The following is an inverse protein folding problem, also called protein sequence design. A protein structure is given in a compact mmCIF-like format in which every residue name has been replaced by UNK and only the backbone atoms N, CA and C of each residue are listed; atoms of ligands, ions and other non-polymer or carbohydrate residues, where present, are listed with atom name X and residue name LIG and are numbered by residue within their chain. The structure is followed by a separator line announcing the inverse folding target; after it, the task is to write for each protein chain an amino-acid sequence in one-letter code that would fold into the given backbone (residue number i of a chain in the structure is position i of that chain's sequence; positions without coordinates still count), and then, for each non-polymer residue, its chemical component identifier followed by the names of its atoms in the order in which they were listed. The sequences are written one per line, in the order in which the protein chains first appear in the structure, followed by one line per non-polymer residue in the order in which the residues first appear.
data_IF_778853543752
#
_entry.id   IF_778853543752
#
_cell.length_a   1.000
_cell.length_b   1.000
_cell.length_c   1.000
_cell.angle_alpha   90.00
_cell.angle_beta   90.00
_cell.angle_gamma   90.00
#
_symmetry.space_group_name_H-M   'P 1'
#
loop_
_entity.id
_entity.type
_entity.pdbx_description
1 polymer ?
#
# COMPACT_ATOMS: atom_id res chain seq x y z
N UNK A 1 -10.93 50.28 -28.04
CA UNK A 1 -9.97 49.69 -27.74
C UNK A 1 -9.52 50.07 -26.65
N UNK A 2 -9.66 48.93 -25.64
CA UNK A 2 -9.31 49.35 -24.59
C UNK A 2 -10.41 47.95 -23.91
N UNK A 3 -9.94 46.91 -23.93
CA UNK A 3 -11.08 45.87 -23.13
C UNK A 3 -9.88 44.43 -22.88
N UNK A 4 -8.79 44.35 -23.42
CA UNK A 4 -7.84 42.94 -23.32
C UNK A 4 -6.94 42.51 -22.23
N UNK A 5 -7.59 43.46 -21.31
CA UNK A 5 -6.75 42.89 -20.29
C UNK A 5 -6.50 42.28 -18.92
N UNK A 6 -7.78 42.08 -18.91
CA UNK A 6 -8.26 41.17 -17.19
C UNK A 6 -8.52 40.12 -17.34
N UNK A 7 -7.97 39.07 -18.22
CA UNK A 7 -7.90 37.78 -18.16
C UNK A 7 -6.27 37.06 -18.26
N UNK A 8 -5.78 36.84 -17.41
CA UNK A 8 -4.15 36.63 -17.16
C UNK A 8 -4.30 35.78 -15.99
N UNK A 9 -5.12 35.03 -15.00
CA UNK A 9 -4.42 34.08 -14.37
C UNK A 9 -4.38 32.72 -14.29
N UNK A 10 -3.60 32.59 -14.77
CA UNK A 10 -2.67 31.53 -15.32
C UNK A 10 -2.43 30.14 -14.10
N UNK A 11 -3.56 30.13 -13.92
CA UNK A 11 -3.81 29.03 -12.75
C UNK A 11 -2.77 27.56 -13.27
N UNK A 12 -1.45 27.28 -12.67
CA UNK A 12 -0.64 26.30 -13.07
C UNK A 12 -0.97 25.65 -11.98
N UNK A 13 -1.70 24.51 -12.28
CA UNK A 13 -1.67 23.39 -11.29
C UNK A 13 -0.89 22.16 -11.89
N UNK A 14 -0.06 22.41 -10.24
CA UNK A 14 1.58 21.51 -10.84
C UNK A 14 0.93 20.68 -9.64
N UNK A 15 0.94 19.25 -9.76
CA UNK A 15 0.57 18.46 -8.61
C UNK A 15 2.05 17.86 -8.26
N UNK A 16 2.73 17.76 -7.68
CA UNK A 16 3.71 17.20 -7.45
C UNK A 16 3.42 16.45 -6.03
N UNK A 17 3.52 15.42 -6.05
CA UNK A 17 3.40 14.55 -5.06
C UNK A 17 4.17 14.02 -3.67
N UNK A 18 4.03 14.68 -2.56
CA UNK A 18 4.65 14.41 -0.95
C UNK A 18 3.49 14.45 -0.36
N UNK A 19 3.09 13.06 0.45
CA UNK A 19 2.28 13.07 1.24
C UNK A 19 2.74 13.30 2.82
N UNK A 20 2.19 14.85 3.23
CA UNK A 20 2.50 15.06 4.57
C UNK A 20 0.98 15.45 4.98
N UNK A 21 0.21 14.42 6.47
CA UNK A 21 -0.81 14.54 6.78
C UNK A 21 -0.47 15.78 8.01
N UNK A 22 -1.19 16.83 8.38
CA UNK A 22 -1.50 17.07 9.44
C UNK A 22 -3.05 17.70 9.63
N UNK A 23 -3.17 17.54 10.94
CA UNK A 23 -4.39 17.12 11.77
C UNK A 23 -4.92 18.87 11.90
N UNK A 24 -5.84 19.30 11.36
CA UNK A 24 -6.48 20.40 11.75
C UNK A 24 -7.72 20.37 12.52
N UNK A 25 -7.23 21.27 13.63
CA UNK A 25 -8.83 21.57 14.66
C UNK A 25 -9.96 22.35 13.84
N UNK A 26 -11.47 21.88 13.93
CA UNK A 26 -12.61 22.12 14.17
C UNK A 26 -12.94 23.45 14.46
N UNK A 27 -12.71 24.60 13.06
CA UNK A 27 -13.55 25.65 12.79
C UNK A 27 -15.01 26.01 12.66
N UNK A 28 -15.55 26.78 13.17
CA UNK A 28 -17.19 26.62 12.40
C UNK A 28 -17.34 28.17 12.05
N UNK A 29 -17.87 27.07 10.25
CA UNK A 29 -17.74 28.34 9.21
C UNK A 29 -19.28 28.06 9.32
N UNK A 30 -20.08 29.79 9.57
CA UNK A 30 -21.22 29.93 9.31
C UNK A 30 -21.41 30.61 7.74
N UNK A 31 -22.35 30.14 6.50
CA UNK A 31 -22.48 30.32 5.72
C UNK A 31 -23.84 30.97 5.70
N UNK A 32 -23.98 32.64 5.72
CA UNK A 32 -25.47 33.07 5.32
C UNK A 32 -25.36 33.38 3.75
N UNK A 33 -26.64 33.47 3.10
CA UNK A 33 -26.88 33.67 2.45
C UNK A 33 -27.75 34.52 2.06
N UNK A 34 -26.84 36.18 1.22
CA UNK A 34 -27.72 37.15 0.78
C UNK A 34 -27.43 37.25 -0.59
N UNK A 35 -28.88 37.13 -1.19
CA UNK A 35 -28.61 38.02 -2.93
C UNK A 35 -27.77 37.47 -4.01
N UNK A 36 -27.12 36.40 -4.49
CA UNK A 36 -26.37 35.99 -5.60
C UNK A 36 -24.63 36.85 -5.11
N UNK A 37 -24.79 36.94 -4.28
CA UNK A 37 -23.00 36.81 -3.88
C UNK A 37 -23.46 36.45 -2.64
N UNK A 38 -22.69 35.30 -2.60
CA UNK A 38 -22.37 34.02 -1.62
C UNK A 38 -21.42 35.12 -0.57
N UNK A 39 -21.90 35.91 0.58
CA UNK A 39 -21.39 35.98 1.65
C UNK A 39 -20.87 34.97 2.36
N UNK A 40 -19.38 34.18 2.36
CA UNK A 40 -18.96 33.67 3.96
C UNK A 40 -18.98 33.87 4.90
N UNK A 41 -18.80 33.95 5.81
CA UNK A 41 -18.82 34.57 7.21
C UNK A 41 -17.68 33.46 7.81
N UNK A 42 -16.24 33.73 8.33
CA UNK A 42 -15.35 32.90 8.79
C UNK A 42 -14.97 33.96 10.05
N UNK A 43 -15.17 32.88 11.46
CA UNK A 43 -14.85 33.85 12.50
C UNK A 43 -13.93 32.45 13.18
N UNK A 44 -12.86 33.15 13.66
CA UNK A 44 -11.95 32.77 14.19
C UNK A 44 -10.37 32.50 13.34
N UNK A 45 -10.59 33.50 13.26
CA UNK A 45 -8.60 33.83 12.49
C UNK A 45 -8.30 34.92 13.21
N UNK A 46 -7.13 33.97 14.30
CA UNK A 46 -5.89 34.35 15.31
C UNK A 46 -5.00 34.90 15.02
N UNK A 47 -4.64 36.49 14.64
CA UNK A 47 -3.47 36.93 14.28
C UNK A 47 -2.83 37.07 12.80
N UNK A 48 -1.62 37.17 12.26
CA UNK A 48 -0.76 37.14 10.64
C UNK A 48 -0.66 35.58 9.98
N UNK A 49 -0.24 34.98 11.62
CA UNK A 49 -0.28 32.95 10.81
C UNK A 49 -1.48 32.96 10.38
N UNK A 50 -2.68 33.71 10.07
CA UNK A 50 -4.16 32.67 9.80
C UNK A 50 -4.36 32.94 8.62
N UNK A 51 -3.17 33.99 7.53
CA UNK A 51 -3.55 34.44 5.86
C UNK A 51 -3.48 32.45 5.58
N UNK A 52 -2.79 31.97 6.20
CA UNK A 52 -2.67 30.43 5.37
C UNK A 52 -4.11 29.23 5.52
N UNK A 53 -4.81 29.38 6.68
CA UNK A 53 -6.24 29.08 6.79
C UNK A 53 -6.88 29.62 5.95
N UNK A 54 -7.29 30.62 5.93
CA UNK A 54 -7.98 31.62 4.49
C UNK A 54 -7.48 31.37 3.59
N UNK A 55 -6.31 31.15 2.91
CA UNK A 55 -6.05 30.80 1.42
C UNK A 55 -6.14 28.96 1.50
N UNK A 56 -7.07 28.25 2.29
CA UNK A 56 -6.87 26.99 2.32
C UNK A 56 -8.38 27.16 2.14
N UNK A 57 -9.51 27.62 2.69
CA UNK A 57 -10.55 27.86 2.36
C UNK A 57 -11.02 28.64 0.78
N UNK A 58 -10.51 29.52 0.90
CA UNK A 58 -10.43 30.12 -0.44
C UNK A 58 -9.96 29.00 -2.00
N UNK A 59 -9.02 28.52 -1.56
CA UNK A 59 -8.74 27.33 -2.53
C UNK A 59 -9.69 26.24 -2.78
N UNK A 60 -10.01 25.84 -1.60
CA UNK A 60 -10.90 24.84 -1.69
C UNK A 60 -12.78 25.63 -2.15
N UNK A 61 -12.89 26.50 -1.72
CA UNK A 61 -14.12 27.34 -2.66
C UNK A 61 -13.92 27.37 -4.21
N UNK A 62 -12.42 28.00 -4.64
CA UNK A 62 -12.10 27.49 -5.93
C UNK A 62 -11.71 25.95 -6.74
N UNK A 63 -11.87 24.74 -5.83
CA UNK A 63 -11.83 23.77 -6.55
C UNK A 63 -13.33 23.33 -6.94
N UNK A 64 -14.03 23.98 -6.13
CA UNK A 64 -15.64 23.92 -6.58
C UNK A 64 -16.30 24.45 -7.93
N UNK A 65 -14.95 25.42 -8.20
CA UNK A 65 -15.68 26.17 -9.58
C UNK A 65 -15.75 27.59 -9.59
N UNK A 66 -15.68 28.21 -8.25
CA UNK A 66 -15.82 29.77 -8.14
C UNK A 66 -14.06 29.96 -8.35
N UNK A 67 -13.96 30.14 -9.81
CA UNK A 67 -12.14 30.70 -9.91
C UNK A 67 -12.30 32.05 -9.70
N UNK A 68 -12.98 32.95 -10.15
CA UNK A 68 -13.85 33.93 -10.30
C UNK A 68 -13.73 34.74 -9.33
N UNK A 69 -13.59 34.28 -7.86
CA UNK A 69 -13.97 34.52 -6.35
C UNK A 69 -13.02 35.79 -6.45
N UNK A 70 -13.64 36.50 -5.68
CA UNK A 70 -12.45 37.89 -5.15
C UNK A 70 -13.37 38.36 -3.44
N UNK A 71 -11.90 38.90 -2.54
CA UNK A 71 -11.94 39.11 -1.20
C UNK A 71 -12.94 40.72 -1.92
N UNK A 72 -13.77 40.95 -1.18
CA UNK A 72 -14.54 42.15 -1.05
C UNK A 72 -13.77 42.84 0.01
N UNK A 73 -14.16 42.31 1.38
CA UNK A 73 -13.27 42.87 2.86
C UNK A 73 -12.90 41.70 3.54
N UNK A 74 -11.86 42.73 4.27
CA UNK A 74 -11.56 41.70 5.65
C UNK A 74 -11.34 42.86 7.05
N UNK A 75 -12.24 42.39 7.69
CA UNK A 75 -12.44 43.47 8.81
C UNK A 75 -12.27 42.71 10.14
N UNK A 76 -11.61 42.95 11.24
CA UNK A 76 -11.35 42.50 12.65
C UNK A 76 -12.39 42.96 13.32
N UNK A 77 -13.19 42.48 14.06
CA UNK A 77 -14.63 42.09 14.54
C UNK A 77 -13.49 41.92 16.15
N UNK A 78 -12.90 41.63 16.82
CA UNK A 78 -12.16 41.62 17.99
C UNK A 78 -10.81 41.12 18.23
N UNK A 79 -9.98 41.08 19.60
CA UNK A 79 -8.81 40.94 19.26
C UNK A 79 -8.26 39.22 18.38
N UNK A 80 -9.55 38.52 18.16
CA UNK A 80 -8.97 37.24 17.79
C UNK A 80 -9.75 36.97 16.87
N UNK A 81 -10.92 37.63 16.27
CA UNK A 81 -11.87 36.98 15.13
C UNK A 81 -11.70 38.48 14.11
N UNK A 82 -11.80 38.07 12.96
CA UNK A 82 -12.11 38.60 11.58
C UNK A 82 -13.42 38.31 10.75
N UNK A 83 -14.04 39.37 10.12
CA UNK A 83 -14.80 38.87 9.46
C UNK A 83 -14.60 38.89 7.53
N UNK A 84 -14.50 38.00 6.56
CA UNK A 84 -14.06 37.98 5.63
C UNK A 84 -15.39 38.15 4.61
N UNK A 85 -15.55 39.12 4.15
CA UNK A 85 -16.68 38.98 2.93
C UNK A 85 -16.18 38.54 1.26
N UNK A 86 -16.68 37.58 0.99
CA UNK A 86 -16.23 37.11 -0.59
C UNK A 86 -17.33 37.32 -1.64
N UNK A 87 -17.07 38.26 -2.84
CA UNK A 87 -17.92 37.55 -3.79
C UNK A 87 -17.35 36.43 -4.46
N UNK A 88 -18.21 35.77 -4.80
CA UNK A 88 -17.79 34.00 -5.55
C UNK A 88 -17.96 34.07 -7.39
N UNK A 89 -18.64 35.74 -7.78
CA UNK A 89 -18.59 35.55 -9.26
C UNK A 89 -19.61 34.37 -9.83
N UNK A 90 -18.78 34.12 -10.66
CA UNK A 90 -19.71 32.57 -11.70
C UNK A 90 -18.68 31.35 -11.14
N UNK A 91 -19.78 30.12 -11.01
CA UNK A 91 -19.90 28.76 -11.03
C UNK A 91 -19.67 28.10 -12.18
N UNK A 92 -18.25 27.46 -12.10
CA UNK A 92 -17.90 26.35 -13.18
C UNK A 92 -17.84 25.29 -13.02
N UNK A 93 -19.06 24.87 -13.86
CA UNK A 93 -19.33 23.25 -13.35
C UNK A 93 -18.91 21.87 -13.94
N UNK A 94 -18.17 22.23 -15.31
CA UNK A 94 -17.60 21.63 -16.23
C UNK A 94 -16.36 22.38 -16.65
N UNK A 95 -15.12 21.48 -16.91
CA UNK A 95 -14.09 21.07 -17.86
C UNK A 95 -14.22 20.60 -18.74
N UNK A 96 -14.02 21.10 -20.39
CA UNK A 96 -13.86 20.46 -21.27
C UNK A 96 -12.01 19.92 -21.44
N UNK A 97 -11.92 18.79 -21.44
CA UNK A 97 -9.98 18.70 -21.84
C UNK A 97 -10.04 18.06 -22.76
N UNK A 98 -9.25 18.83 -23.67
CA UNK A 98 -8.72 17.81 -25.35
C UNK A 98 -7.00 17.02 -24.60
N UNK A 99 -6.93 16.01 -24.91
CA UNK A 99 -5.40 15.46 -24.79
C UNK A 99 -4.87 14.63 -25.84
N UNK A 100 -3.56 15.61 -25.97
CA UNK A 100 -2.93 15.43 -27.52
C UNK A 100 -1.88 14.47 -26.96
N UNK A 101 -2.56 13.42 -26.11
CA UNK A 101 -1.61 12.65 -25.84
C UNK A 101 -2.40 11.30 -25.26
N UNK A 102 -1.71 9.79 -25.30
CA UNK A 102 -2.84 8.81 -25.36
C UNK A 102 -2.33 8.18 -23.89
N UNK A 103 -2.25 8.44 -23.10
CA UNK A 103 -1.40 8.31 -21.72
C UNK A 103 -2.32 8.22 -20.61
N UNK A 104 -3.29 8.96 -20.56
CA UNK A 104 -4.67 9.32 -19.38
C UNK A 104 -5.91 7.96 -19.81
N UNK A 105 -6.48 7.30 -18.77
CA UNK A 105 -7.54 6.35 -19.00
C UNK A 105 -8.61 7.57 -19.00
N UNK A 106 -9.41 7.57 -19.75
CA UNK A 106 -10.64 8.50 -19.84
C UNK A 106 -12.28 7.27 -19.98
N UNK A 107 -11.66 6.29 -20.02
CA UNK A 107 -13.09 5.28 -20.35
C UNK A 107 -13.93 4.98 -19.71
N UNK A 108 -14.24 6.19 -18.65
CA UNK A 108 -15.54 6.30 -17.85
C UNK A 108 -16.15 7.56 -18.28
N UNK A 109 -15.41 8.76 -19.26
CA UNK A 109 -15.60 9.87 -19.42
C UNK A 109 -16.39 10.04 -20.80
N UNK A 110 -17.82 10.97 -20.59
CA UNK A 110 -18.52 11.45 -21.47
C UNK A 110 -17.50 12.40 -22.47
N UNK A 111 -18.04 12.31 -23.71
CA UNK A 111 -17.23 12.90 -24.54
C UNK A 111 -17.80 14.04 -25.76
N UNK A 112 -17.15 14.93 -26.02
CA UNK A 112 -18.23 16.14 -26.71
C UNK A 112 -16.86 16.61 -27.64
N UNK A 113 -17.49 16.68 -28.79
CA UNK A 113 -16.89 17.21 -30.49
C UNK A 113 -16.62 18.76 -30.18
N UNK A 114 -15.47 19.38 -29.92
CA UNK A 114 -15.36 20.44 -30.00
C UNK A 114 -14.52 21.37 -31.41
N UNK A 115 -14.86 22.07 -32.05
CA UNK A 115 -13.93 22.40 -33.12
C UNK A 115 -13.55 20.82 -33.79
N UNK A 116 -14.29 20.19 -34.41
CA UNK A 116 -13.64 18.92 -35.04
C UNK A 116 -12.90 17.81 -33.72
N UNK A 117 -12.39 18.25 -32.89
CA UNK A 117 -11.49 17.48 -31.92
C UNK A 117 -12.53 16.71 -30.51
N UNK A 118 -11.87 15.68 -30.01
CA UNK A 118 -12.59 14.95 -29.03
C UNK A 118 -12.04 15.74 -28.02
N UNK A 119 -13.15 16.02 -27.08
CA UNK A 119 -13.24 16.49 -25.34
C UNK A 119 -13.40 15.62 -24.58
N UNK A 120 -12.74 15.35 -23.49
CA UNK A 120 -13.36 14.39 -22.05
C UNK A 120 -14.07 15.69 -21.11
N UNK A 121 -15.41 15.39 -21.20
CA UNK A 121 -16.03 16.22 -19.37
C UNK A 121 -16.08 15.49 -18.48
N UNK A 122 -15.12 16.56 -17.81
CA UNK A 122 -15.06 16.36 -16.13
C UNK A 122 -15.82 17.24 -15.81
N UNK A 123 -16.45 17.10 -14.63
CA UNK A 123 -16.90 18.33 -13.66
C UNK A 123 -15.81 18.72 -12.58
N UNK A 124 -15.86 20.09 -11.82
CA UNK A 124 -14.87 20.75 -11.80
C UNK A 124 -14.23 20.67 -10.27
N UNK A 125 -15.34 19.68 -9.62
CA UNK A 125 -15.33 19.44 -8.36
C UNK A 125 -14.31 18.03 -8.49
N UNK A 126 -14.61 16.70 -9.07
CA UNK A 126 -13.92 15.92 -10.00
C UNK A 126 -12.35 15.87 -10.17
N UNK A 127 -12.16 17.24 -10.51
CA UNK A 127 -11.10 17.67 -11.48
C UNK A 127 -9.49 17.35 -10.89
N UNK A 128 -9.62 17.64 -9.54
CA UNK A 128 -8.07 17.46 -8.77
C UNK A 128 -7.90 16.21 -8.83
N UNK A 129 -8.78 15.47 -8.18
CA UNK A 129 -8.69 14.16 -8.02
C UNK A 129 -8.56 13.21 -8.98
N UNK A 130 -9.17 13.21 -10.10
CA UNK A 130 -8.85 12.64 -11.38
C UNK A 130 -7.48 13.02 -12.21
N UNK A 131 -7.10 14.32 -12.04
CA UNK A 131 -5.65 14.45 -12.34
C UNK A 131 -4.50 13.66 -11.62
N UNK A 132 -4.47 14.12 -10.04
CA UNK A 132 -4.13 12.98 -9.38
C UNK A 132 -4.01 11.15 -9.59
N UNK A 133 -4.76 10.98 -10.00
CA UNK A 133 -4.96 9.66 -9.99
C UNK A 133 -4.29 8.86 -11.12
N UNK A 134 -4.76 10.37 -12.51
CA UNK A 134 -3.97 10.03 -13.76
C UNK A 134 -2.66 10.37 -13.87
N UNK A 135 -1.65 11.05 -12.64
CA UNK A 135 -0.84 10.87 -12.25
C UNK A 135 0.09 9.70 -11.67
N UNK A 136 -1.18 9.00 -10.30
CA UNK A 136 -0.86 7.61 -9.83
C UNK A 136 -0.59 6.69 -10.94
N UNK A 137 -1.71 6.59 -11.85
CA UNK A 137 -1.54 5.50 -13.18
C UNK A 137 -0.32 5.48 -13.56
N UNK A 138 -0.01 6.74 -13.97
CA UNK A 138 1.49 6.89 -15.26
C UNK A 138 2.20 6.41 -14.00
N UNK A 139 2.79 7.20 -12.91
CA UNK A 139 3.82 6.94 -12.10
C UNK A 139 4.18 5.21 -11.80
N UNK A 140 2.55 4.30 -11.76
CA UNK A 140 2.83 2.74 -11.29
C UNK A 140 2.82 1.97 -12.73
N UNK A 141 3.42 2.78 -13.84
CA UNK A 141 3.57 2.30 -15.02
C UNK A 141 5.66 2.49 -15.36
N UNK A 142 5.71 3.17 -14.35
CA UNK A 142 7.52 3.58 -13.87
C UNK A 142 7.69 5.50 -14.27
N UNK A 143 6.61 5.70 -14.86
CA UNK A 143 6.87 7.36 -14.63
C UNK A 143 6.79 8.31 -13.33
N UNK A 144 7.48 7.76 -13.17
CA UNK A 144 7.48 8.23 -10.75
C UNK A 144 7.64 9.65 -10.80
N UNK A 145 7.91 10.69 -12.05
CA UNK A 145 8.14 11.87 -12.05
C UNK A 145 7.39 12.53 -12.88
N UNK A 146 5.84 12.34 -13.60
CA UNK A 146 5.84 12.65 -14.48
C UNK A 146 4.92 13.87 -13.87
N UNK A 147 4.13 14.46 -14.74
CA UNK A 147 3.72 16.41 -14.55
C UNK A 147 2.73 15.99 -15.69
N UNK A 148 1.33 16.07 -14.79
CA UNK A 148 0.10 16.74 -15.37
C UNK A 148 -0.25 17.66 -15.45
N UNK A 149 -0.69 18.94 -16.30
CA UNK A 149 -1.13 20.51 -16.31
C UNK A 149 -2.32 20.53 -17.45
N UNK A 150 -3.17 21.34 -17.02
CA UNK A 150 -4.34 21.77 -17.85
C UNK A 150 -3.18 23.32 -18.87
N UNK A 151 -3.70 23.54 -19.66
CA UNK A 151 -2.42 24.64 -20.46
C UNK A 151 -4.13 24.79 -21.22
N UNK A 152 -3.87 26.47 -21.57
CA UNK A 152 -4.42 27.13 -22.74
C UNK A 152 -6.12 27.33 -22.30
N UNK A 153 -6.17 27.36 -20.89
CA UNK A 153 -7.72 26.99 -20.25
C UNK A 153 -8.36 28.48 -20.42
N UNK A 154 -9.43 28.29 -21.20
CA UNK A 154 -10.30 29.47 -21.61
C UNK A 154 -11.70 29.35 -21.21
N UNK A 155 -12.68 29.94 -21.06
CA UNK A 155 -13.71 30.28 -20.79
C UNK A 155 -14.69 29.42 -22.39
N UNK A 156 -15.30 28.88 -22.16
CA UNK A 156 -16.44 27.91 -23.38
C UNK A 156 -17.27 28.48 -23.02
N UNK A 157 -17.88 28.51 -22.13
CA UNK A 157 -19.90 29.21 -22.02
C UNK A 157 -20.21 30.32 -20.31
N UNK A 158 -21.07 30.00 -20.06
CA UNK A 158 -21.00 30.66 -18.84
C UNK A 158 -20.91 29.83 -17.64
N UNK A 159 -20.72 28.27 -17.81
CA UNK A 159 -20.79 27.36 -16.68
C UNK A 159 -19.80 26.65 -17.31
N UNK A 160 -18.77 26.56 -17.97
CA UNK A 160 -18.06 25.63 -18.68
C UNK A 160 -16.76 26.25 -19.43
N UNK A 161 -15.74 25.39 -18.86
CA UNK A 161 -14.37 25.91 -19.05
C UNK A 161 -13.42 25.01 -20.42
N UNK A 162 -12.80 25.49 -21.28
CA UNK A 162 -12.04 24.37 -22.17
C UNK A 162 -10.63 24.44 -21.58
N UNK A 163 -10.17 23.51 -21.74
CA UNK A 163 -8.06 23.46 -21.88
C UNK A 163 -7.51 22.24 -22.54
N UNK A 164 -6.28 22.17 -22.42
CA UNK A 164 -5.68 21.21 -23.22
C UNK A 164 -4.66 20.65 -22.40
N UNK A 165 -4.72 19.12 -22.31
CA UNK A 165 -3.71 18.24 -21.27
C UNK A 165 -2.70 18.20 -21.54
N UNK A 166 -1.40 19.12 -20.91
CA UNK A 166 -0.06 18.60 -20.78
C UNK A 166 0.24 17.51 -20.02
N UNK A 167 0.76 16.13 -20.85
CA UNK A 167 1.48 14.97 -19.74
C UNK A 167 2.75 15.14 -20.10
N UNK A 168 3.80 15.43 -19.36
CA UNK A 168 5.52 15.74 -19.53
C UNK A 168 5.78 14.15 -18.85
N UNK A 169 6.27 12.95 -19.85
CA UNK A 169 6.61 12.01 -19.16
C UNK A 169 8.20 11.77 -18.82
N UNK A 170 8.67 12.06 -17.68
CA UNK A 170 10.10 11.64 -17.29
C UNK A 170 10.87 10.05 -18.02
N UNK A 171 12.06 10.27 -17.28
CA UNK A 171 12.86 8.43 -17.68
C UNK A 171 11.95 7.48 -16.70
N UNK A 172 11.78 6.20 -17.70
CA UNK A 172 10.98 4.88 -16.99
C UNK A 172 11.75 4.86 -15.65
N UNK A 173 11.40 4.01 -14.47
CA UNK A 173 11.93 3.85 -13.52
C UNK A 173 11.93 2.19 -13.52
N UNK A 174 12.87 1.59 -12.59
CA UNK A 174 12.48 0.27 -12.85
C UNK A 174 12.42 0.11 -11.17
N UNK A 175 12.33 -0.55 -10.28
CA UNK A 175 12.80 -1.79 -9.53
C UNK A 175 14.14 -1.82 -9.35
N UNK A 176 15.04 -1.36 -8.93
CA UNK A 176 16.63 -1.98 -9.01
C UNK A 176 17.11 -2.94 -7.87
N UNK A 177 16.47 -2.79 -6.42
CA UNK A 177 16.89 -3.20 -5.64
C UNK A 177 15.91 -2.97 -4.06
N UNK A 178 15.90 -4.17 -3.42
CA UNK A 178 14.77 -3.85 -2.74
C UNK A 178 15.99 -4.56 -1.22
N UNK A 179 15.71 -3.49 -0.15
CA UNK A 179 16.69 -3.72 1.05
C UNK A 179 15.57 -3.96 2.50
N UNK A 180 15.55 -5.19 3.17
CA UNK A 180 15.05 -5.05 3.83
C UNK A 180 15.61 -4.60 5.28
N UNK A 181 14.51 -3.48 5.86
CA UNK A 181 15.17 -3.13 7.30
C UNK A 181 14.69 -4.03 8.23
N UNK A 182 14.75 -4.20 9.67
CA UNK A 182 14.35 -4.24 10.55
C UNK A 182 14.50 -5.86 10.99
N UNK A 183 14.70 -6.56 9.86
CA UNK A 183 15.10 -8.36 9.89
C UNK A 183 16.42 -8.43 8.58
N UNK A 184 17.44 -8.81 9.44
CA UNK A 184 18.33 -8.65 8.52
C UNK A 184 18.24 -10.16 7.73
N UNK A 185 18.74 -10.74 8.99
CA UNK A 185 18.14 -12.37 8.13
C UNK A 185 17.33 -13.28 7.88
N UNK A 186 16.20 -12.11 7.33
CA UNK A 186 15.28 -12.13 6.13
C UNK A 186 15.63 -13.16 5.13
N UNK A 187 15.42 -14.41 4.78
CA UNK A 187 15.48 -15.49 3.96
C UNK A 187 14.88 -14.54 2.34
N UNK A 188 15.52 -13.96 1.58
CA UNK A 188 15.57 -13.32 0.68
C UNK A 188 14.83 -14.49 -0.63
N UNK A 189 14.99 -15.74 -0.33
CA UNK A 189 14.35 -16.56 -1.64
C UNK A 189 12.54 -16.11 -1.40
N UNK A 190 12.48 -15.86 -0.79
CA UNK A 190 11.10 -15.23 -0.19
C UNK A 190 10.36 -14.50 -1.03
N UNK A 191 11.81 -12.81 -1.69
CA UNK A 191 11.79 -12.38 -2.56
C UNK A 191 11.08 -12.58 -3.77
N UNK A 192 12.25 -13.67 -4.13
CA UNK A 192 12.18 -13.83 -5.37
C UNK A 192 10.78 -14.86 -6.00
N UNK A 193 10.80 -15.82 -4.78
CA UNK A 193 9.77 -17.03 -5.38
C UNK A 193 8.17 -16.74 -4.82
N UNK A 194 8.13 -16.13 -3.26
CA UNK A 194 6.90 -16.03 -3.10
C UNK A 194 6.41 -14.17 -3.58
N UNK A 195 7.24 -13.74 -3.29
CA UNK A 195 6.69 -12.29 -3.79
C UNK A 195 6.77 -12.26 -5.44
N UNK A 196 7.59 -12.84 -6.13
CA UNK A 196 8.30 -12.54 -7.76
C UNK A 196 8.44 -11.28 -7.90
N UNK A 197 9.30 -10.64 -6.75
CA UNK A 197 9.86 -9.47 -7.46
C UNK A 197 11.17 -9.78 -8.07
N UNK A 198 11.41 -9.17 -9.51
CA UNK A 198 11.86 -8.60 -10.68
C UNK A 198 12.52 -7.68 -10.47
N UNK A 199 13.97 -7.24 -10.86
CA UNK A 199 14.82 -6.41 -10.67
C UNK A 199 14.45 -5.78 -12.26
N UNK A 200 13.99 -6.01 -13.15
CA UNK A 200 14.20 -5.90 -14.31
C UNK A 200 11.97 -4.94 -14.50
N UNK A 201 11.64 -5.48 -13.40
CA UNK A 201 10.12 -4.89 -14.13
C UNK A 201 10.17 -3.22 -13.30
N UNK A 202 8.92 -2.82 -14.52
CA UNK A 202 8.82 -1.06 -14.08
C UNK A 202 8.68 -1.10 -12.87
N UNK A 203 8.59 -0.19 -12.24
CA UNK A 203 8.53 0.37 -10.83
C UNK A 203 6.87 1.17 -11.11
N UNK A 204 6.15 0.41 -9.82
CA UNK A 204 4.82 0.12 -9.46
C UNK A 204 4.77 0.46 -7.79
N UNK A 205 4.31 1.17 -7.34
CA UNK A 205 4.31 1.77 -6.19
C UNK A 205 3.16 1.14 -5.05
N UNK A 206 2.04 0.82 -6.05
CA UNK A 206 1.05 -0.06 -5.39
C UNK A 206 1.16 -1.61 -5.40
N UNK A 207 2.08 -1.79 -6.39
CA UNK A 207 2.35 -3.37 -6.55
C UNK A 207 3.01 -3.59 -5.45
N UNK A 208 4.39 -2.62 -4.75
CA UNK A 208 5.23 -3.20 -4.10
C UNK A 208 4.40 -2.85 -2.42
N UNK A 209 3.39 -2.00 -2.49
CA UNK A 209 2.45 -1.94 -1.11
C UNK A 209 1.53 -3.49 -0.96
N UNK A 210 0.78 -3.60 -2.35
CA UNK A 210 0.36 -5.09 -2.15
C UNK A 210 1.21 -6.16 -1.99
N UNK A 211 2.62 -6.20 -2.48
CA UNK A 211 3.24 -6.95 -2.04
C UNK A 211 4.23 -7.28 -0.77
N UNK A 212 3.79 -6.40 -0.28
CA UNK A 212 4.00 -5.71 1.04
C UNK A 212 3.25 -6.84 2.02
N UNK A 213 2.20 -5.97 1.80
CA UNK A 213 0.81 -6.65 2.71
C UNK A 213 0.76 -8.52 2.82
N UNK A 214 1.01 -8.98 1.52
CA UNK A 214 0.98 -10.40 0.80
C UNK A 214 1.95 -10.83 2.35
N UNK A 215 3.38 -10.08 2.36
CA UNK A 215 4.11 -11.01 2.82
C UNK A 215 4.13 -11.32 4.01
N UNK A 216 3.07 -10.34 4.78
CA UNK A 216 2.87 -10.76 6.39
C UNK A 216 1.70 -12.32 6.23
N UNK A 217 1.53 -13.05 5.45
CA UNK A 217 0.58 -13.77 5.31
C UNK A 217 1.43 -15.12 5.20
N UNK A 218 2.89 -15.20 5.40
CA UNK A 218 3.93 -15.58 5.84
C UNK A 218 3.99 -16.82 7.58
N UNK A 219 3.50 -15.69 8.38
CA UNK A 219 3.63 -15.83 9.91
C UNK A 219 4.60 -16.27 10.41
N UNK A 220 5.60 -15.86 10.25
CA UNK A 220 6.89 -15.54 10.69
C UNK A 220 7.68 -14.03 10.30
N UNK A 221 6.61 -13.45 9.92
CA UNK A 221 7.53 -12.21 9.15
C UNK A 221 5.80 -11.10 9.77
N UNK A 222 6.52 -9.66 9.91
CA UNK A 222 5.08 -9.03 9.72
C UNK A 222 5.90 -7.46 9.19
N UNK A 223 5.31 -6.61 8.28
CA UNK A 223 5.02 -5.76 7.73
C UNK A 223 5.27 -4.53 8.65
N UNK A 224 6.20 -3.96 9.36
CA UNK A 224 6.27 -2.71 10.60
C UNK A 224 5.47 -0.85 9.77
N UNK A 225 5.76 -0.79 8.85
CA UNK A 225 5.28 0.22 8.10
C UNK A 225 5.35 -0.22 6.43
N UNK A 226 4.38 1.14 6.19
CA UNK A 226 4.82 0.99 4.30
C UNK A 226 6.21 1.00 3.83
N UNK A 227 6.00 0.10 2.91
CA UNK A 227 7.43 0.31 1.27
C UNK A 227 7.82 2.33 1.61
N UNK A 228 8.83 2.42 1.35
CA UNK A 228 9.66 3.24 1.23
C UNK A 228 10.34 3.52 -0.21
N UNK A 229 10.51 4.60 -0.92
CA UNK A 229 11.38 4.50 -2.21
C UNK A 229 12.33 5.80 -2.18
N UNK A 230 13.57 5.36 -2.35
CA UNK A 230 14.54 6.22 -2.63
C UNK A 230 15.20 5.59 -4.24
N UNK A 231 14.66 7.08 -5.09
CA UNK A 231 15.20 7.70 -5.98
C UNK A 231 16.77 8.08 -6.01
N UNK A 232 17.43 7.55 -6.65
CA UNK A 232 18.89 7.88 -6.76
C UNK A 232 18.88 8.23 -8.58
N UNK A 233 19.91 8.69 -9.13
CA UNK A 233 20.16 9.36 -10.29
C UNK A 233 19.98 8.34 -11.00
N UNK A 234 20.90 6.93 -10.97
CA UNK A 234 20.96 5.66 -11.47
C UNK A 234 20.13 4.29 -11.34
N UNK A 235 19.44 4.80 -9.77
CA UNK A 235 18.95 3.53 -9.25
C UNK A 235 17.48 4.11 -8.27
N UNK A 236 16.55 3.12 -8.85
CA UNK A 236 15.45 3.18 -7.28
C UNK A 236 15.42 2.07 -6.66
N UNK A 237 15.46 2.87 -5.09
CA UNK A 237 15.96 1.45 -4.18
C UNK A 237 14.51 1.23 -2.99
N UNK A 238 14.14 0.01 -3.18
CA UNK A 238 12.53 -0.31 -2.49
C UNK A 238 13.32 -0.77 -0.93
N UNK A 239 12.97 0.15 -0.13
CA UNK A 239 13.11 -0.13 1.49
C UNK A 239 11.55 -1.08 1.71
N UNK A 240 11.52 -2.40 2.58
CA UNK A 240 10.70 -2.77 3.55
C UNK A 240 11.11 -3.16 4.65
N UNK A 241 10.06 -2.37 5.69
CA UNK A 241 10.54 -2.50 6.84
C UNK A 241 9.56 -3.57 7.71
N UNK A 242 10.28 -4.77 8.10
CA UNK A 242 9.86 -6.02 8.32
C UNK A 242 10.65 -6.24 9.47
N UNK A 243 9.85 -7.26 10.24
CA UNK A 243 10.29 -7.40 12.12
C UNK A 243 10.05 -8.91 11.48
N UNK A 244 11.01 -10.23 12.45
CA UNK A 244 10.68 -11.63 12.79
C UNK A 244 9.37 -11.94 13.60
N UNK A 245 8.40 -12.54 13.29
CA UNK A 245 7.40 -12.26 14.10
C UNK A 245 7.95 -13.98 15.13
N UNK A 246 7.91 -13.78 16.33
CA UNK A 246 8.40 -15.57 16.72
C UNK A 246 6.92 -15.63 17.07
N UNK A 247 6.45 -16.95 16.21
CA UNK A 247 5.70 -17.72 15.90
C UNK A 247 5.76 -19.57 16.10
N UNK A 248 7.01 -19.78 17.05
CA UNK A 248 7.57 -21.08 17.80
C UNK A 248 6.37 -21.04 19.25
N UNK A 249 5.95 -22.58 19.27
CA UNK A 249 5.91 -23.12 20.54
C UNK A 249 6.16 -24.46 21.60
N UNK A 250 6.13 -24.06 22.31
CA UNK A 250 6.72 -25.49 22.82
C UNK A 250 5.62 -25.58 24.14
N UNK A 251 4.64 -27.08 24.45
CA UNK A 251 4.03 -27.40 25.03
C UNK A 251 4.61 -28.97 25.63
N UNK A 252 4.25 -29.03 26.92
CA UNK A 252 4.49 -30.92 27.10
C UNK A 252 5.15 -30.72 28.79
N UNK A 253 5.18 -32.21 29.22
CA UNK A 253 5.87 -32.25 30.84
C UNK A 253 6.15 -33.77 30.26
N UNK A 254 7.36 -33.95 30.81
CA UNK A 254 7.85 -35.15 30.99
C UNK A 254 8.03 -36.00 32.43
N UNK A 255 7.71 -36.74 32.92
CA UNK A 255 7.97 -37.49 33.89
C UNK A 255 8.53 -38.84 33.60
N UNK A 256 9.60 -39.17 35.15
CA UNK A 256 10.68 -39.90 35.20
C UNK A 256 9.82 -41.10 36.32
N UNK A 257 9.97 -42.10 35.99
CA UNK A 257 9.88 -43.28 36.90
C UNK A 257 10.39 -44.04 36.61
N UNK A 258 11.36 -45.14 37.74
CA UNK A 258 12.12 -46.43 38.08
C UNK A 258 11.30 -47.35 37.77
N UNK A 259 11.28 -48.45 36.59
CA UNK A 259 10.36 -49.31 36.66
C UNK A 259 10.94 -50.65 38.00
N UNK A 260 10.18 -50.78 39.08
CA UNK A 260 10.68 -51.43 40.38
C UNK A 260 11.38 -53.04 40.08
N UNK A 261 10.48 -53.51 38.97
CA UNK A 261 10.91 -54.86 38.39
C UNK A 261 12.32 -54.83 37.80
N UNK A 262 11.90 -54.23 36.61
CA UNK A 262 13.32 -54.42 35.72
C UNK A 262 14.54 -53.24 35.88
N UNK A 263 14.30 -52.60 36.56
CA UNK A 263 15.26 -51.80 36.90
C UNK A 263 15.51 -50.20 35.61
N UNK A 264 14.78 -50.36 35.22
CA UNK A 264 14.90 -49.15 33.67
C UNK A 264 13.94 -48.01 33.60
N UNK A 265 14.71 -46.99 33.72
CA UNK A 265 14.14 -45.80 33.72
C UNK A 265 12.68 -45.41 32.35
N UNK A 266 11.16 -45.43 33.00
CA UNK A 266 10.38 -45.33 32.69
C UNK A 266 10.04 -43.56 32.23
N UNK A 267 10.23 -42.98 31.13
CA UNK A 267 10.34 -41.62 30.75
C UNK A 267 8.69 -41.13 30.20
N UNK A 268 7.46 -40.44 31.27
CA UNK A 268 6.41 -40.86 30.85
C UNK A 268 5.53 -39.52 30.17
N UNK A 269 4.89 -39.05 29.43
CA UNK A 269 4.56 -37.80 29.47
C UNK A 269 4.03 -37.36 27.86
N UNK A 270 4.19 -36.09 27.34
CA UNK A 270 4.16 -35.95 25.78
C UNK A 270 4.96 -34.23 25.98
N UNK A 271 5.32 -34.25 24.69
CA UNK A 271 6.37 -33.02 24.23
C UNK A 271 5.92 -32.53 22.78
N UNK A 272 4.82 -31.33 22.85
CA UNK A 272 4.72 -30.73 21.53
C UNK A 272 5.56 -29.54 21.52
N UNK A 273 6.25 -30.06 20.17
CA UNK A 273 7.06 -28.21 19.81
C UNK A 273 6.82 -28.38 18.24
N UNK A 274 6.43 -26.94 18.14
CA UNK A 274 5.97 -26.29 16.87
C UNK A 274 7.22 -24.92 16.76
N UNK A 275 8.52 -25.41 15.20
CA UNK A 275 9.03 -24.12 15.41
C UNK A 275 8.96 -23.63 14.05
N UNK A 276 9.36 -22.39 13.91
CA UNK A 276 8.14 -21.52 12.88
C UNK A 276 9.39 -20.44 12.66
N UNK A 277 10.18 -20.79 11.33
CA UNK A 277 11.41 -19.62 10.92
C UNK A 277 12.49 -19.79 11.79
N UNK A 278 13.06 -20.65 12.93
CA UNK A 278 14.04 -20.84 13.55
C UNK A 278 15.25 -20.16 13.37
N UNK A 279 15.87 -21.06 12.50
CA UNK A 279 16.84 -20.81 11.60
C UNK A 279 16.69 -19.56 10.86
N UNK A 280 15.74 -19.29 9.99
CA UNK A 280 15.26 -17.68 9.13
C UNK A 280 15.79 -18.55 7.97
N UNK A 281 15.22 -19.47 7.55
CA UNK A 281 15.31 -20.38 6.10
C UNK A 281 13.90 -20.83 5.87
N UNK A 282 12.55 -20.29 6.80
CA UNK A 282 11.01 -19.44 6.59
C UNK A 282 10.49 -20.94 6.64
N UNK A 283 11.10 -22.38 7.34
CA UNK A 283 11.02 -23.37 7.86
C UNK A 283 10.11 -23.68 8.98
N UNK A 284 9.22 -24.52 8.96
CA UNK A 284 8.45 -25.77 10.26
C UNK A 284 9.34 -26.73 10.32
N UNK A 285 9.10 -26.47 11.65
CA UNK A 285 9.53 -28.03 12.54
C UNK A 285 8.70 -28.36 13.50
N UNK A 286 8.17 -29.36 13.49
CA UNK A 286 7.01 -30.19 14.26
C UNK A 286 7.73 -31.53 14.79
N UNK A 287 7.53 -31.54 16.12
CA UNK A 287 7.66 -32.65 16.73
C UNK A 287 7.07 -33.33 18.29
N UNK A 288 6.19 -34.27 17.84
CA UNK A 288 5.24 -34.34 18.66
C UNK A 288 5.49 -35.98 18.96
N UNK A 289 6.21 -35.87 20.39
CA UNK A 289 6.25 -37.34 21.30
C UNK A 289 5.21 -37.27 22.35
N UNK A 290 4.42 -38.58 22.55
CA UNK A 290 3.92 -39.09 23.70
C UNK A 290 4.20 -40.51 24.17
N UNK A 291 4.19 -40.51 25.49
CA UNK A 291 4.45 -41.82 26.12
C UNK A 291 3.07 -41.82 27.20
N UNK A 292 2.16 -43.03 26.62
CA UNK A 292 0.93 -43.10 28.09
C UNK A 292 1.47 -44.61 28.80
N UNK A 293 0.73 -44.84 29.99
CA UNK A 293 0.81 -45.53 31.18
C UNK A 293 0.86 -47.30 29.74
N UNK A 294 0.18 -47.75 29.05
CA UNK A 294 -0.06 -48.54 28.51
C UNK A 294 1.56 -48.70 27.39
N UNK A 295 2.46 -48.34 27.88
CA UNK A 295 4.06 -48.44 27.42
C UNK A 295 3.51 -48.08 25.66
N UNK A 296 1.91 -47.51 24.91
CA UNK A 296 2.10 -46.86 24.00
C UNK A 296 3.34 -45.79 23.88
N UNK A 297 3.71 -45.47 22.67
CA UNK A 297 5.06 -44.89 22.16
C UNK A 297 4.91 -44.61 20.94
N UNK A 298 4.74 -42.55 20.69
CA UNK A 298 4.88 -42.18 19.49
C UNK A 298 5.55 -41.07 19.43
N UNK A 299 6.01 -41.13 18.74
CA UNK A 299 7.31 -39.90 18.08
C UNK A 299 6.85 -39.29 16.09
N UNK A 300 6.33 -37.94 16.40
CA UNK A 300 6.03 -38.14 14.59
C UNK A 300 6.85 -36.50 14.91
N UNK A 301 7.48 -36.33 13.75
CA UNK A 301 8.38 -35.29 13.11
C UNK A 301 7.80 -34.82 11.63
N UNK A 302 7.83 -34.02 12.05
CA UNK A 302 7.42 -33.22 9.84
C UNK A 302 8.35 -31.55 10.30
N UNK A 303 9.55 -31.87 9.52
CA UNK A 303 10.46 -31.14 9.15
C UNK A 303 10.20 -30.33 7.46
N UNK A 304 9.09 -28.94 7.28
CA UNK A 304 9.46 -28.31 5.91
C UNK A 304 10.24 -27.00 5.97
N UNK A 305 11.08 -27.27 4.76
CA UNK A 305 12.05 -26.04 4.20
C UNK A 305 11.76 -25.54 2.81
N UNK A 306 11.04 -24.42 2.94
CA UNK A 306 10.94 -24.10 1.44
C UNK A 306 12.18 -23.60 0.96
N UNK A 307 12.07 -23.34 -0.80
CA UNK A 307 12.95 -23.02 -1.66
C UNK A 307 14.53 -23.39 -1.54
N UNK A 308 14.50 -24.89 -0.98
CA UNK A 308 15.88 -25.22 -0.86
C UNK A 308 16.84 -24.91 -2.53
N UNK A 309 17.84 -25.00 -2.10
CA UNK A 309 19.05 -24.45 -3.42
C UNK A 309 18.86 -23.23 -4.17
N UNK A 310 17.78 -22.73 -3.24
CA UNK A 310 17.03 -21.04 -3.80
C UNK A 310 16.51 -21.35 -4.94
N UNK A 311 16.03 -22.33 -4.99
CA UNK A 311 15.01 -22.94 -6.45
C UNK A 311 13.43 -22.88 -5.57
N UNK A 312 12.58 -22.73 -6.57
CA UNK A 312 10.75 -22.63 -6.03
C UNK A 312 10.64 -23.70 -5.26
N UNK A 313 11.39 -25.21 -5.13
CA UNK A 313 10.75 -26.09 -4.45
C UNK A 313 10.97 -25.92 -3.08
N UNK A 314 10.90 -26.57 -2.02
CA UNK A 314 10.56 -27.35 -0.93
C UNK A 314 10.69 -28.51 -0.14
N UNK A 315 11.70 -28.78 0.91
CA UNK A 315 12.05 -30.34 1.34
C UNK A 315 10.97 -30.31 2.25
N UNK A 316 10.40 -31.46 2.00
CA UNK A 316 9.89 -32.06 3.38
C UNK A 316 10.32 -33.44 3.96
N UNK A 317 10.49 -33.63 5.28
CA UNK A 317 11.16 -34.52 5.91
C UNK A 317 10.11 -35.24 7.00
N UNK A 318 9.75 -36.41 6.98
CA UNK A 318 8.48 -36.82 7.95
C UNK A 318 9.20 -38.11 8.68
N UNK A 319 8.65 -38.35 9.84
CA UNK A 319 9.17 -39.40 10.95
C UNK A 319 8.29 -39.77 11.77
N UNK A 320 7.28 -41.26 11.60
CA UNK A 320 6.27 -41.72 12.21
C UNK A 320 6.78 -42.90 13.08
N UNK A 321 7.54 -42.92 14.24
CA UNK A 321 7.43 -43.88 15.06
C UNK A 321 6.41 -44.08 16.09
N UNK A 322 5.85 -45.22 15.79
CA UNK A 322 4.74 -45.95 16.65
C UNK A 322 4.86 -47.27 17.44
N UNK A 323 5.18 -47.43 18.57
CA UNK A 323 5.61 -48.62 18.85
C UNK A 323 3.70 -48.64 20.13
N UNK A 324 3.10 -49.84 19.65
CA UNK A 324 1.99 -50.20 20.64
C UNK A 324 1.95 -51.41 21.52
N UNK A 325 2.03 -51.38 22.74
CA UNK A 325 2.26 -52.18 23.50
C UNK A 325 3.70 -53.24 22.91
N UNK A 326 3.80 -54.39 23.12
CA UNK A 326 5.28 -55.32 22.62
C UNK A 326 4.40 -56.40 21.22
N UNK A 327 3.56 -55.63 20.69
CA UNK A 327 2.99 -56.51 19.59
C UNK A 327 2.88 -56.17 18.32
N UNK A 328 3.21 -54.03 18.50
CA UNK A 328 2.90 -53.34 17.13
C UNK A 328 4.42 -52.80 16.73
N UNK A 329 4.87 -52.81 15.94
CA UNK A 329 5.74 -51.30 15.72
C UNK A 329 5.81 -51.03 14.46
N UNK A 330 5.54 -49.64 14.15
CA UNK A 330 5.67 -48.83 12.74
C UNK A 330 6.76 -47.53 12.93
N UNK A 331 7.73 -48.18 11.82
CA UNK A 331 8.88 -46.70 11.38
C UNK A 331 8.53 -46.76 10.39
N UNK A 332 7.71 -45.62 10.07
CA UNK A 332 7.55 -44.76 8.62
C UNK A 332 8.38 -43.62 8.65
N UNK A 333 9.43 -43.56 7.59
CA UNK A 333 10.11 -42.00 6.95
C UNK A 333 9.31 -41.60 6.05
N UNK A 334 9.89 -40.57 5.53
CA UNK A 334 9.40 -40.63 4.34
C UNK A 334 10.03 -38.58 4.01
N UNK A 335 10.59 -38.78 2.69
CA UNK A 335 11.23 -37.75 1.69
C UNK A 335 10.25 -37.09 1.16
N UNK A 336 9.91 -35.57 0.66
CA UNK A 336 9.21 -35.19 -0.11
C UNK A 336 9.61 -34.16 -0.70
N UNK A 337 9.24 -33.65 -2.01
CA UNK A 337 9.57 -32.49 -2.71
C UNK A 337 8.55 -31.65 -2.93
N UNK A 338 8.26 -30.49 -2.41
CA UNK A 338 7.03 -29.77 -2.18
C UNK A 338 7.30 -28.15 -3.13
N UNK A 339 5.94 -27.74 -4.04
CA UNK A 339 6.44 -27.10 -5.10
C UNK A 339 4.96 -25.83 -4.47
N UNK A 340 5.21 -24.44 -4.03
CA UNK A 340 4.80 -23.68 -3.24
C UNK A 340 3.40 -23.20 -4.64
N UNK A 341 1.96 -23.68 -5.10
CA UNK A 341 1.37 -22.99 -6.04
C UNK A 341 1.33 -20.99 -5.65
N UNK A 342 0.79 -20.53 -6.03
CA UNK A 342 0.08 -19.03 -5.44
C UNK A 342 -1.32 -19.48 -4.13
N UNK A 343 -1.34 -18.75 -3.23
CA UNK A 343 -2.50 -18.94 -2.06
C UNK A 343 -2.16 -19.72 -1.41
N UNK A 344 -1.17 -20.54 -1.31
CA UNK A 344 -0.86 -21.23 0.15
C UNK A 344 -1.58 -22.55 -0.52
N UNK A 345 -1.29 -22.99 -1.97
CA UNK A 345 -1.93 -24.14 -2.94
C UNK A 345 -0.07 -24.96 -2.66
N UNK A 346 -0.70 -26.02 -2.20
CA UNK A 346 0.76 -26.96 -2.24
C UNK A 346 0.76 -27.73 -2.92
N UNK A 347 1.69 -28.55 -3.64
CA UNK A 347 1.69 -30.17 -4.52
C UNK A 347 2.85 -30.69 -4.35
N UNK A 348 3.15 -31.42 -3.24
CA UNK A 348 4.36 -32.88 -2.93
C UNK A 348 4.05 -33.91 -3.25
N UNK A 349 5.43 -34.79 -3.64
CA UNK A 349 5.50 -35.73 -4.09
C UNK A 349 6.32 -36.16 -2.87
N UNK A 350 5.91 -37.37 -2.18
CA UNK A 350 6.36 -38.08 -1.34
C UNK A 350 7.21 -39.66 -1.53
N UNK A 351 8.00 -40.22 -1.51
CA UNK A 351 8.40 -41.44 -0.99
C UNK A 351 9.04 -41.90 0.14
N UNK A 352 8.65 -42.75 0.44
CA UNK A 352 8.44 -43.12 2.09
C UNK A 352 8.78 -44.66 2.27
N UNK A 353 9.38 -45.04 3.58
CA UNK A 353 9.77 -46.39 3.92
C UNK A 353 8.65 -47.04 3.72
N UNK A 354 8.94 -48.50 3.50
CA UNK A 354 7.59 -49.34 3.33
C UNK A 354 8.00 -50.20 4.93
#
# INVERSE_FOLDING_TARGET
MNDYRRILFIIILIVIGNNITAETSKTRIKQNYIDKNQVVYINSIKNDIDNEQLSKIIDSIRNQGYFKLEIIEKVKIDSLNYKVTINLNQKFENIYIHDQGSVINFKDKQIKIIEDKKHYIIKIDELENFLIKSSEDIANKGYTFNKIKLINIKQFDDFNLYASLNVELNKKRKTDKIIIKGYENFPKTFLKHYLKYSTKDDFNLELIKKKGEEIQKLGFVRQIKDPEVLFKKDSTLTYLYLEKVKNSSFDGFIGFATNEESGKLDINGYMDIRLSNSFNYGEQININYKNTNDNDRFLKTNIITPYIFNTPFGLELNLDLTKKDSTYTKDKQSIGISFLIKNKHNVSFHISSL
#
